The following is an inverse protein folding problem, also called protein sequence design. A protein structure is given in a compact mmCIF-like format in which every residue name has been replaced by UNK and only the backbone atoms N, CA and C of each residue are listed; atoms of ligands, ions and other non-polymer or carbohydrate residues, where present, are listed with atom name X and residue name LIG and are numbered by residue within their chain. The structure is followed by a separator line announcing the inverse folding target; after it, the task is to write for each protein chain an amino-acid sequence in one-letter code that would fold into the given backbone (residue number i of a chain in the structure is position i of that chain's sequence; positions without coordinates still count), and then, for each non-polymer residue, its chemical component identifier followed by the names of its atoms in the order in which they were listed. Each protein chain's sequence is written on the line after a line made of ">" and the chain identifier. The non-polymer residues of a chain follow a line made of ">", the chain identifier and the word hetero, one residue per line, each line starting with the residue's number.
data_IF_274312345055
#
_entry.id   IF_274312345055
#
_cell.length_a   1.000
_cell.length_b   1.000
_cell.length_c   1.000
_cell.angle_alpha   90.00
_cell.angle_beta   90.00
_cell.angle_gamma   90.00
#
_symmetry.space_group_name_H-M   'P 1'
#
loop_
_entity.id
_entity.type
_entity.pdbx_description
1 polymer ?
#
# COMPACT_ATOMS: atom_id res chain seq x y z
N UNK A 1 22.55 34.74 -16.45
CA UNK A 1 20.93 34.02 -16.56
C UNK A 1 20.74 32.63 -15.84
N UNK A 2 20.03 32.71 -15.06
CA UNK A 2 20.40 31.96 -14.02
C UNK A 2 19.84 30.41 -14.36
N UNK A 3 20.42 29.36 -13.86
CA UNK A 3 20.19 28.00 -14.09
C UNK A 3 18.92 28.12 -13.00
N UNK A 4 17.36 27.59 -13.09
CA UNK A 4 16.17 28.10 -12.58
C UNK A 4 16.63 26.79 -11.52
N UNK A 5 16.27 27.31 -10.15
CA UNK A 5 17.07 26.82 -9.39
C UNK A 5 16.27 25.36 -9.38
N UNK A 6 17.09 24.04 -9.57
CA UNK A 6 16.44 22.57 -9.65
C UNK A 6 15.90 22.31 -8.34
N UNK A 7 14.39 22.26 -8.54
CA UNK A 7 13.80 21.76 -6.99
C UNK A 7 13.89 20.80 -7.03
N UNK A 8 15.07 20.69 -5.52
CA UNK A 8 15.95 19.48 -5.37
C UNK A 8 15.20 18.98 -4.10
N UNK A 9 13.84 18.67 -4.37
CA UNK A 9 12.73 17.71 -3.63
C UNK A 9 14.02 16.77 -2.33
N UNK A 10 14.65 17.22 -1.61
CA UNK A 10 15.31 16.40 -0.43
C UNK A 10 14.03 15.39 0.50
N UNK A 11 14.40 14.15 0.18
CA UNK A 11 12.99 12.79 0.52
C UNK A 11 14.00 12.51 1.51
N UNK A 12 13.48 11.82 2.99
CA UNK A 12 13.95 10.97 3.70
C UNK A 12 13.77 9.66 3.52
N UNK A 13 14.66 9.10 2.40
CA UNK A 13 14.57 7.59 2.03
C UNK A 13 13.97 6.71 3.27
N UNK A 14 14.78 6.73 4.34
CA UNK A 14 14.49 5.71 5.38
C UNK A 14 12.91 5.89 5.78
N UNK A 15 12.77 7.25 5.97
CA UNK A 15 10.97 7.54 6.48
C UNK A 15 9.91 7.15 5.29
N UNK A 16 10.68 7.16 3.85
CA UNK A 16 9.49 6.60 2.90
C UNK A 16 9.74 5.45 2.60
N UNK A 17 10.70 4.43 3.01
CA UNK A 17 10.67 3.22 2.71
C UNK A 17 9.83 2.49 4.09
N UNK A 18 10.07 3.25 5.34
CA UNK A 18 9.05 3.13 6.33
C UNK A 18 7.90 2.55 6.17
N UNK A 19 7.28 4.36 5.38
CA UNK A 19 5.95 4.07 5.09
C UNK A 19 5.50 3.41 4.13
N UNK A 20 6.44 2.96 2.89
CA UNK A 20 5.96 2.19 1.96
C UNK A 20 5.99 0.58 2.86
N UNK A 21 6.86 0.10 3.53
CA UNK A 21 6.32 -1.18 4.10
C UNK A 21 5.22 -1.10 5.06
N UNK A 22 4.98 -0.07 5.96
CA UNK A 22 3.25 0.19 6.51
C UNK A 22 2.40 -0.10 5.10
N UNK A 23 2.00 0.80 3.74
CA UNK A 23 1.45 -0.13 3.03
C UNK A 23 0.85 -1.09 2.61
N UNK A 24 2.54 -2.03 2.61
CA UNK A 24 2.48 -3.40 2.20
C UNK A 24 1.87 -4.39 2.89
N UNK A 25 2.27 -3.87 3.89
CA UNK A 25 1.81 -4.56 4.91
C UNK A 25 -0.16 -4.58 5.07
N UNK A 26 -0.48 -3.15 5.05
CA UNK A 26 -1.88 -2.82 5.50
C UNK A 26 -2.82 -3.17 4.24
N UNK A 27 -1.68 -3.58 2.91
CA UNK A 27 -2.78 -4.35 1.94
C UNK A 27 -2.91 -5.66 2.16
N UNK A 28 -2.02 -6.63 3.12
CA UNK A 28 -2.07 -7.92 3.09
C UNK A 28 -3.07 -8.00 3.77
N UNK A 29 -3.03 -7.25 4.56
CA UNK A 29 -4.27 -7.64 5.81
C UNK A 29 -5.76 -7.37 5.38
N UNK A 30 -5.57 -6.12 4.15
CA UNK A 30 -7.12 -5.70 3.87
C UNK A 30 -7.45 -6.63 2.92
N UNK A 31 -6.33 -7.37 2.11
CA UNK A 31 -6.47 -8.84 1.43
C UNK A 31 -7.26 -9.69 2.13
N UNK A 32 -6.70 -10.24 3.71
CA UNK A 32 -7.31 -11.69 3.91
C UNK A 32 -8.13 -11.22 4.41
N UNK A 33 -8.17 -9.71 5.31
CA UNK A 33 -10.31 -9.48 5.33
C UNK A 33 -11.11 -9.80 4.51
N UNK A 34 -11.45 -9.15 3.34
CA UNK A 34 -11.44 -9.35 2.63
C UNK A 34 -12.50 -10.96 1.98
N UNK A 35 -10.82 -11.96 1.27
CA UNK A 35 -10.89 -13.43 1.40
C UNK A 35 -11.67 -13.51 2.46
N UNK A 36 -11.50 -13.99 4.27
CA UNK A 36 -12.48 -13.95 4.87
C UNK A 36 -14.11 -13.87 4.84
N UNK A 37 -13.90 -12.63 4.56
CA UNK A 37 -15.18 -11.86 4.38
C UNK A 37 -16.48 -12.79 3.02
N UNK A 38 -15.51 -13.05 1.88
CA UNK A 38 -15.83 -13.52 0.77
C UNK A 38 -16.40 -15.28 1.40
N UNK A 39 -15.30 -16.15 1.55
CA UNK A 39 -15.30 -17.03 1.89
C UNK A 39 -16.51 -17.38 2.80
N UNK A 40 -17.36 -16.43 3.63
CA UNK A 40 -18.40 -16.62 4.61
C UNK A 40 -19.50 -16.96 3.78
N UNK A 41 -20.52 -17.50 3.91
CA UNK A 41 -21.81 -17.15 3.47
C UNK A 41 -22.68 -15.81 4.19
N UNK A 42 -22.69 -15.26 4.44
CA UNK A 42 -23.35 -14.10 5.36
C UNK A 42 -25.28 -14.46 5.13
N UNK A 43 -25.77 -14.75 6.56
CA UNK A 43 -27.62 -15.14 6.18
C UNK A 43 -27.44 -16.36 5.86
N UNK A 44 -26.73 -17.51 5.94
CA UNK A 44 -26.89 -18.85 5.62
C UNK A 44 -27.92 -19.55 6.58
N UNK A 45 -27.61 -18.87 7.56
CA UNK A 45 -27.82 -19.18 8.94
C UNK A 45 -30.06 -19.18 8.80
N UNK A 46 -30.41 -17.64 7.95
CA UNK A 46 -31.67 -17.46 8.12
C UNK A 46 -32.55 -18.00 6.69
N UNK A 47 -31.52 -18.74 5.51
CA UNK A 47 -31.62 -19.44 4.47
C UNK A 47 -31.57 -20.85 4.15
N UNK A 48 -30.90 -21.72 5.13
CA UNK A 48 -30.64 -23.18 5.43
C UNK A 48 -31.57 -23.92 6.58
N UNK A 49 -31.61 -22.45 7.65
CA UNK A 49 -32.33 -23.45 8.94
C UNK A 49 -33.54 -23.73 8.73
N UNK A 50 -33.93 -22.51 8.08
CA UNK A 50 -35.51 -21.94 8.16
C UNK A 50 -36.50 -23.06 7.42
N UNK A 51 -37.13 -23.72 8.82
CA UNK A 51 -38.36 -24.77 9.04
C UNK A 51 -39.39 -23.93 8.23
N UNK A 52 -40.02 -24.49 7.13
CA UNK A 52 -41.43 -23.79 6.36
C UNK A 52 -42.67 -23.52 6.87
N UNK A 53 -42.42 -23.05 7.80
CA UNK A 53 -43.52 -22.28 9.19
C UNK A 53 -43.55 -20.73 9.07
N UNK A 54 -44.54 -19.90 9.13
CA UNK A 54 -44.88 -18.80 9.13
C UNK A 54 -43.83 -17.94 9.67
N UNK A 55 -42.47 -18.31 10.63
CA UNK A 55 -41.91 -17.32 11.42
C UNK A 55 -40.55 -17.12 10.05
N UNK A 56 -40.21 -17.60 9.16
CA UNK A 56 -39.33 -16.97 8.37
C UNK A 56 -38.75 -16.08 7.80
N UNK A 57 -39.32 -14.95 8.97
CA UNK A 57 -39.34 -13.62 8.68
C UNK A 57 -37.80 -12.88 8.57
N UNK A 58 -37.25 -13.58 8.68
CA UNK A 58 -35.33 -13.20 8.56
C UNK A 58 -34.77 -12.91 7.34
N UNK A 59 -35.66 -13.95 6.24
CA UNK A 59 -34.92 -14.22 4.62
C UNK A 59 -34.70 -13.03 4.24
N UNK A 60 -35.63 -11.76 4.12
CA UNK A 60 -34.62 -10.26 3.51
C UNK A 60 -33.73 -9.61 4.54
N UNK A 61 -33.90 -9.67 6.07
CA UNK A 61 -32.38 -9.21 6.73
C UNK A 61 -31.31 -10.09 6.10
N UNK A 62 -31.51 -11.35 6.46
CA UNK A 62 -30.56 -12.31 5.77
C UNK A 62 -29.92 -12.09 4.22
N UNK A 63 -30.82 -12.04 3.00
CA UNK A 63 -30.16 -11.59 2.25
C UNK A 63 -29.47 -9.86 2.16
N UNK A 64 -29.44 -9.30 3.05
CA UNK A 64 -29.36 -7.76 3.39
C UNK A 64 -27.51 -8.07 3.97
N UNK A 65 -27.74 -9.10 4.83
CA UNK A 65 -26.63 -9.33 5.32
C UNK A 65 -25.81 -9.93 4.64
N UNK A 66 -25.86 -10.61 3.51
CA UNK A 66 -25.19 -11.22 2.02
C UNK A 66 -24.48 -10.26 1.62
N UNK A 67 -25.45 -8.84 1.03
CA UNK A 67 -25.48 -8.39 0.25
C UNK A 67 -24.20 -7.01 0.59
N UNK A 68 -24.33 -6.41 1.89
CA UNK A 68 -23.29 -6.25 2.77
C UNK A 68 -22.39 -6.71 2.96
N UNK A 69 -21.62 -7.80 3.22
CA UNK A 69 -20.25 -8.51 2.99
C UNK A 69 -20.16 -8.34 1.83
N UNK A 70 -20.97 -8.53 0.73
CA UNK A 70 -20.00 -8.69 -0.84
C UNK A 70 -19.63 -7.51 -1.05
N UNK A 71 -20.45 -6.45 -0.70
CA UNK A 71 -19.81 -4.99 -0.98
C UNK A 71 -19.07 -4.48 -0.08
N UNK A 72 -18.97 -5.27 1.14
CA UNK A 72 -17.57 -4.86 1.87
C UNK A 72 -16.10 -5.57 1.39
N UNK A 73 -16.47 -6.65 0.99
CA UNK A 73 -15.23 -7.51 0.59
C UNK A 73 -14.48 -6.96 -0.93
N UNK A 74 -15.63 -6.44 -1.77
CA UNK A 74 -15.08 -5.61 -2.79
C UNK A 74 -13.99 -4.00 -2.33
N UNK A 75 -14.51 -3.49 -1.64
CA UNK A 75 -14.48 -2.24 -0.93
C UNK A 75 -12.98 -2.33 -0.48
N UNK A 76 -13.06 -3.60 0.17
CA UNK A 76 -11.55 -3.85 1.04
C UNK A 76 -10.21 -4.80 -0.06
N UNK A 77 -10.89 -5.47 -1.12
CA UNK A 77 -9.86 -5.64 -2.09
C UNK A 77 -9.34 -4.58 -3.15
N UNK A 78 -9.93 -3.59 -3.16
CA UNK A 78 -10.01 -2.34 -3.93
C UNK A 78 -8.98 -1.31 -2.99
N UNK A 79 -9.13 -1.10 -1.93
CA UNK A 79 -8.08 -0.85 -0.55
C UNK A 79 -7.33 -1.21 -0.79
N UNK A 80 -6.89 -2.51 -0.72
CA UNK A 80 -5.74 -3.58 -0.99
C UNK A 80 -4.98 -3.15 -1.82
N UNK A 81 -5.62 -3.00 -3.17
CA UNK A 81 -4.87 -3.04 -4.25
C UNK A 81 -4.08 -1.52 -4.44
N UNK A 82 -5.04 -0.30 -3.93
CA UNK A 82 -4.50 1.10 -4.09
C UNK A 82 -3.31 0.92 -3.13
N UNK A 83 -3.63 0.47 -2.00
CA UNK A 83 -2.37 0.49 -0.52
C UNK A 83 -1.42 -0.11 -1.34
N UNK A 84 -1.14 -1.37 -1.86
CA UNK A 84 0.08 -1.99 -2.81
C UNK A 84 0.49 -1.03 -3.77
N UNK A 85 -0.25 -0.45 -4.57
CA UNK A 85 0.09 0.29 -5.93
C UNK A 85 0.79 1.66 -4.84
N UNK A 86 0.41 2.12 -3.95
CA UNK A 86 0.95 2.97 -3.23
C UNK A 86 2.68 2.56 -2.72
N UNK A 87 2.19 2.05 -2.19
CA UNK A 87 3.33 1.16 -1.55
C UNK A 87 4.97 0.78 -2.55
N UNK A 88 4.02 0.17 -3.69
CA UNK A 88 5.54 -0.04 -4.56
C UNK A 88 5.66 0.70 -5.21
N UNK A 89 4.82 2.23 -5.54
CA UNK A 89 5.21 3.77 -5.78
C UNK A 89 6.81 4.04 -4.37
N UNK A 90 5.84 4.57 -3.85
CA UNK A 90 6.99 4.99 -2.70
C UNK A 90 8.37 3.98 -2.71
N UNK A 91 8.34 2.82 -2.47
CA UNK A 91 9.57 1.83 -2.58
C UNK A 91 10.13 2.05 -3.92
N UNK A 92 9.55 2.12 -5.13
CA UNK A 92 10.38 2.82 -6.18
C UNK A 92 11.18 4.12 -6.12
N UNK A 93 10.39 4.85 -5.68
CA UNK A 93 11.22 6.57 -5.61
C UNK A 93 12.19 6.41 -4.46
N UNK A 94 12.14 5.74 -3.24
CA UNK A 94 13.07 5.48 -2.46
C UNK A 94 14.09 4.79 -3.10
N UNK A 95 14.32 4.04 -3.97
CA UNK A 95 15.55 3.65 -4.77
C UNK A 95 16.09 4.42 -5.99
N UNK A 96 15.14 5.19 -6.60
CA UNK A 96 15.47 5.67 -7.43
C UNK A 96 16.61 6.88 -6.74
N UNK A 97 15.60 7.41 -5.42
CA UNK A 97 16.72 8.57 -5.01
C UNK A 97 17.71 8.08 -4.33
N UNK A 98 17.93 6.96 -3.72
CA UNK A 98 19.30 6.34 -3.13
C UNK A 98 20.30 6.19 -4.37
N UNK A 99 19.76 5.76 -5.40
CA UNK A 99 20.56 5.60 -6.19
C UNK A 99 21.05 6.78 -7.06
N UNK A 100 20.33 7.67 -7.06
CA UNK A 100 20.62 9.07 -7.61
C UNK A 100 21.71 9.95 -6.66
N UNK A 101 21.69 9.65 -5.13
CA UNK A 101 22.45 10.06 -4.38
C UNK A 101 24.22 10.02 -4.07
N UNK A 102 23.71 8.37 -4.60
CA UNK A 102 24.94 7.90 -4.75
C UNK A 102 25.93 8.31 -5.55
N UNK A 103 25.46 8.37 -6.92
CA UNK A 103 25.75 8.72 -7.74
C UNK A 103 26.54 9.84 -8.23
N UNK A 104 25.50 10.77 -7.56
CA UNK A 104 26.22 12.65 -7.14
C UNK A 104 27.28 12.29 -6.01
N UNK A 105 27.19 11.75 -5.06
CA UNK A 105 28.43 11.58 -4.07
C UNK A 105 29.57 11.24 -4.67
N UNK A 106 29.76 9.93 -5.54
CA UNK A 106 30.93 9.45 -6.32
C UNK A 106 31.75 10.53 -7.10
N UNK A 107 30.00 11.45 -8.03
CA UNK A 107 30.73 12.21 -9.01
C UNK A 107 31.47 13.44 -8.16
N UNK A 108 31.23 13.83 -7.13
CA UNK A 108 31.65 14.78 -6.37
C UNK A 108 33.65 14.52 -5.22
N UNK A 109 33.44 12.88 -5.04
CA UNK A 109 35.01 12.55 -4.60
C UNK A 109 35.80 12.49 -6.30
N UNK A 110 35.43 12.12 -7.25
CA UNK A 110 36.33 12.32 -8.21
C UNK A 110 36.84 13.38 -8.57
N UNK A 111 35.58 14.46 -8.78
CA UNK A 111 35.79 15.96 -8.89
C UNK A 111 36.43 16.23 -7.74
N UNK A 112 36.88 15.92 -6.53
CA UNK A 112 38.13 16.40 -5.98
C UNK A 112 39.30 15.86 -5.66
N UNK A 113 40.25 16.04 -6.56
CA UNK A 113 41.65 15.44 -6.61
C UNK A 113 41.91 16.02 -5.32
N UNK A 114 42.86 15.24 -4.62
CA UNK A 114 43.30 15.59 -2.99
C UNK A 114 43.83 16.85 -3.09
N UNK A 115 44.04 17.97 -2.22
CA UNK A 115 44.76 19.10 -2.12
C UNK A 115 45.92 18.70 -1.27
N UNK A 116 46.81 17.29 -1.50
CA UNK A 116 47.81 17.14 -1.29
C UNK A 116 49.25 16.68 -1.83
N UNK A 117 49.95 17.90 -2.56
CA UNK A 117 50.90 17.65 -3.15
C UNK A 117 51.15 18.97 -3.20
N UNK A 118 51.75 19.70 -2.02
CA UNK A 118 52.59 20.52 -2.10
C UNK A 118 53.54 20.26 -0.61
N UNK A 119 54.29 19.09 -0.88
CA UNK A 119 56.12 18.80 -0.51
C UNK A 119 57.27 19.36 -1.51
N UNK A 120 57.80 20.40 -1.88
CA UNK A 120 58.39 21.20 -0.33
C UNK A 120 59.93 20.19 -0.96
#
# INVERSE_FOLDING_TARGET
>A
MDSAGSNRIAMDVEQVSAVAGYYRRSSLVLNAVADDLAAHDFGRWARTDADPGPASSLGPSAATYAEMSATLSVRLRTQSWAAAVLADTLRNSAIIMAAGDAHAADEITRATPGSGATTG
#
